data_IF_418684497973
#
_entry.id   IF_418684497973
#
_cell.length_a   1.000
_cell.length_b   1.000
_cell.length_c   1.000
_cell.angle_alpha   90.00
_cell.angle_beta   90.00
_cell.angle_gamma   90.00
#
_symmetry.space_group_name_H-M   'P 1'
#
loop_
_entity.id
_entity.type
_entity.pdbx_description
1 polymer ?
#
# COMPACT_ATOMS: atom_id res chain seq x y z
N UNK A 1 3.96 38.46 33.35
CA UNK A 1 4.02 37.95 32.35
C UNK A 1 4.35 36.86 31.30
N UNK A 2 6.00 36.69 32.26
CA UNK A 2 6.49 35.39 32.19
C UNK A 2 5.43 33.67 32.55
N UNK A 3 4.99 33.40 33.52
CA UNK A 3 4.42 32.04 33.59
C UNK A 3 3.61 31.62 32.45
N UNK A 4 2.51 32.36 31.75
CA UNK A 4 1.69 32.02 31.18
C UNK A 4 2.17 31.82 29.73
N UNK A 5 3.58 32.05 29.14
CA UNK A 5 3.79 31.77 28.16
C UNK A 5 4.94 30.20 28.15
N UNK A 6 5.36 30.26 29.24
CA UNK A 6 6.19 28.84 29.26
C UNK A 6 5.44 27.82 29.39
N UNK A 7 4.25 27.38 29.66
CA UNK A 7 3.37 26.07 29.15
C UNK A 7 3.16 25.81 28.16
N UNK A 8 3.15 26.81 27.05
CA UNK A 8 2.70 26.23 25.38
C UNK A 8 4.36 25.83 24.69
N UNK A 9 5.64 26.33 25.78
CA UNK A 9 6.83 25.87 25.16
C UNK A 9 7.26 24.56 25.75
N UNK A 10 6.58 24.19 26.75
CA UNK A 10 6.66 23.02 27.55
C UNK A 10 6.33 22.05 26.73
N UNK A 11 4.91 22.37 26.31
CA UNK A 11 4.27 21.14 25.50
C UNK A 11 4.41 21.01 23.97
N UNK A 12 5.56 21.36 23.71
CA UNK A 12 6.29 21.46 22.57
C UNK A 12 7.43 20.91 22.63
N UNK A 13 8.09 21.36 23.46
CA UNK A 13 9.24 20.50 24.12
C UNK A 13 9.19 19.15 24.57
N UNK A 14 7.96 18.57 25.02
CA UNK A 14 7.29 17.25 25.48
C UNK A 14 7.54 16.80 23.64
N UNK A 15 6.99 17.48 22.87
CA UNK A 15 7.09 16.57 21.55
C UNK A 15 8.66 16.15 20.41
N UNK A 16 9.33 16.66 21.39
CA UNK A 16 10.73 16.55 20.71
C UNK A 16 11.42 15.51 21.91
N UNK A 17 10.70 15.27 22.74
CA UNK A 17 11.20 13.69 24.03
C UNK A 17 11.62 14.39 25.25
N UNK A 18 11.53 15.75 25.19
CA UNK A 18 11.83 16.38 27.09
C UNK A 18 11.03 15.89 27.72
N UNK A 19 11.28 15.29 29.32
CA UNK A 19 10.26 15.41 30.13
C UNK A 19 10.20 16.34 31.03
N UNK A 20 9.02 16.65 31.65
CA UNK A 20 8.46 17.51 32.49
C UNK A 20 10.20 18.19 33.01
N UNK A 21 10.55 17.69 33.70
CA UNK A 21 12.04 18.06 34.82
C UNK A 21 13.04 18.86 33.90
N UNK A 22 13.04 17.75 32.39
CA UNK A 22 14.49 18.29 31.52
C UNK A 22 13.80 19.49 30.81
N UNK A 23 12.46 19.92 30.56
CA UNK A 23 11.74 21.02 30.06
C UNK A 23 12.50 22.52 31.32
N UNK A 24 11.86 21.75 32.36
CA UNK A 24 12.21 22.83 33.71
C UNK A 24 13.13 23.13 33.58
N UNK A 25 14.03 22.48 33.51
CA UNK A 25 15.29 22.21 33.76
C UNK A 25 16.37 23.69 32.87
N UNK A 26 16.06 23.13 31.80
CA UNK A 26 16.87 23.87 30.36
C UNK A 26 16.00 25.33 30.43
N UNK A 27 14.68 25.29 30.57
CA UNK A 27 14.23 26.62 29.84
C UNK A 27 14.30 27.57 31.12
N UNK A 28 14.52 27.04 32.94
CA UNK A 28 15.46 27.76 33.73
C UNK A 28 17.20 27.87 33.42
N UNK A 29 17.71 27.04 32.62
CA UNK A 29 19.22 27.31 32.57
C UNK A 29 19.22 28.31 30.82
N UNK A 30 17.75 28.63 30.59
CA UNK A 30 17.89 29.62 29.24
C UNK A 30 17.77 31.06 29.85
N UNK A 31 16.63 30.97 30.93
CA UNK A 31 16.41 32.16 31.46
C UNK A 31 17.73 32.70 32.11
N UNK A 32 18.81 32.04 33.19
CA UNK A 32 19.22 32.39 33.64
C UNK A 32 20.65 32.79 32.67
N UNK A 33 21.25 32.02 31.88
CA UNK A 33 22.55 31.70 30.69
C UNK A 33 23.32 31.38 31.85
N UNK A 34 24.63 31.90 31.99
CA UNK A 34 25.68 30.49 32.61
C UNK A 34 25.11 31.31 34.40
N UNK A 35 25.04 29.66 35.10
CA UNK A 35 24.67 29.73 36.15
C UNK A 35 25.03 28.36 36.59
N UNK A 36 25.62 28.36 37.94
CA UNK A 36 25.83 27.17 38.58
C UNK A 36 24.54 26.00 38.43
N UNK A 37 24.75 24.64 38.15
CA UNK A 37 23.86 23.63 38.77
C UNK A 37 22.92 23.42 39.77
N UNK A 38 23.21 24.26 40.75
CA UNK A 38 22.05 24.32 42.25
C UNK A 38 21.46 25.80 42.03
N UNK A 39 21.49 26.53 41.50
CA UNK A 39 20.97 27.96 40.70
C UNK A 39 20.30 27.48 39.81
N UNK A 40 20.10 26.52 38.84
CA UNK A 40 19.15 26.39 37.87
C UNK A 40 18.18 24.85 38.36
N UNK A 41 18.97 24.17 39.40
CA UNK A 41 18.24 23.45 40.05
C UNK A 41 17.01 24.28 40.68
N UNK A 42 17.38 25.19 41.48
CA UNK A 42 16.65 25.69 42.26
C UNK A 42 15.63 26.22 41.60
N UNK A 43 16.29 27.27 40.75
CA UNK A 43 14.85 27.94 39.55
C UNK A 43 14.11 26.83 38.97
N UNK A 44 14.84 25.63 38.21
CA UNK A 44 13.87 24.79 38.11
C UNK A 44 12.61 24.04 38.72
N UNK A 45 12.88 24.23 39.99
CA UNK A 45 11.68 23.36 41.17
C UNK A 45 12.25 21.95 41.48
N UNK A 46 13.71 21.31 40.98
CA UNK A 46 14.31 19.91 41.14
C UNK A 46 15.22 20.32 42.08
N UNK A 47 15.28 18.92 43.01
CA UNK A 47 16.51 18.79 44.14
C UNK A 47 17.88 18.76 43.16
N UNK A 48 19.09 19.01 44.04
CA UNK A 48 20.66 19.56 43.59
C UNK A 48 21.16 17.99 43.04
N UNK A 49 20.73 16.96 43.53
CA UNK A 49 20.68 15.78 43.16
C UNK A 49 20.45 15.68 41.68
N UNK A 50 19.24 15.59 41.92
CA UNK A 50 18.41 15.92 40.09
C UNK A 50 19.51 16.60 39.23
N UNK A 51 19.61 17.62 39.64
CA UNK A 51 20.17 18.77 39.05
C UNK A 51 21.36 17.98 38.17
N UNK A 52 22.23 17.82 38.78
CA UNK A 52 23.36 17.12 38.10
C UNK A 52 23.05 16.27 36.97
N UNK A 53 22.13 14.64 37.34
CA UNK A 53 21.78 13.91 36.24
C UNK A 53 21.16 14.16 35.25
N UNK A 54 20.21 16.25 35.16
CA UNK A 54 19.40 16.44 34.26
C UNK A 54 20.39 17.27 33.44
N UNK A 55 21.58 18.18 33.91
CA UNK A 55 22.71 18.47 33.29
C UNK A 55 23.17 17.36 31.89
N UNK A 56 23.73 16.36 32.68
CA UNK A 56 23.68 15.29 32.16
C UNK A 56 23.61 14.47 31.00
N UNK A 57 21.98 14.84 30.91
CA UNK A 57 20.84 14.27 30.15
C UNK A 57 20.97 15.09 29.00
N UNK A 58 21.00 16.32 29.42
CA UNK A 58 20.76 17.79 28.53
C UNK A 58 22.10 18.12 27.93
N UNK A 59 23.20 17.84 28.47
CA UNK A 59 24.77 17.90 27.74
C UNK A 59 25.00 16.82 26.53
N UNK A 60 24.34 15.61 27.16
CA UNK A 60 24.18 14.43 25.52
C UNK A 60 23.28 14.63 24.52
N UNK A 61 22.15 15.88 25.03
CA UNK A 61 21.09 16.20 23.59
C UNK A 61 21.72 17.62 23.37
N UNK A 62 23.24 18.02 23.75
CA UNK A 62 23.74 19.35 22.94
C UNK A 62 22.88 20.38 23.61
N UNK A 63 22.24 20.39 24.28
CA UNK A 63 21.37 21.56 24.98
C UNK A 63 22.03 22.40 25.96
N UNK A 64 22.85 22.04 26.86
CA UNK A 64 23.02 22.96 27.72
C UNK A 64 25.47 21.87 27.41
N UNK A 65 25.65 23.04 28.27
CA UNK A 65 27.49 23.00 28.20
C UNK A 65 28.09 22.95 29.90
N UNK A 66 28.77 22.02 30.28
CA UNK A 66 29.48 23.18 31.36
C UNK A 66 30.47 23.67 31.09
N UNK A 67 30.87 24.42 31.58
CA UNK A 67 32.08 25.27 31.72
C UNK A 67 32.51 25.72 32.88
N UNK A 68 34.39 25.28 33.15
CA UNK A 68 34.59 25.47 34.19
C UNK A 68 35.18 27.29 34.28
N UNK A 69 34.55 28.15 35.58
CA UNK A 69 35.09 29.08 35.55
C UNK A 69 36.69 29.34 35.91
N UNK A 70 36.83 30.73 36.21
CA UNK A 70 38.47 31.03 36.58
C UNK A 70 38.30 30.92 37.85
N UNK A 71 37.60 30.34 38.72
CA UNK A 71 37.53 30.13 40.13
C UNK A 71 37.56 28.48 40.47
N UNK A 72 37.13 27.60 39.55
CA UNK A 72 37.21 26.51 39.34
C UNK A 72 35.53 25.61 39.01
N UNK A 73 34.78 26.62 39.44
CA UNK A 73 33.47 26.01 39.77
C UNK A 73 32.75 26.10 38.34
N UNK A 74 32.03 24.59 38.33
CA UNK A 74 31.41 24.50 37.23
C UNK A 74 29.88 25.16 36.60
N UNK A 75 29.85 25.85 35.79
CA UNK A 75 28.78 26.75 35.36
C UNK A 75 28.27 25.94 34.32
N UNK A 76 26.31 25.99 34.43
CA UNK A 76 25.84 25.24 33.06
C UNK A 76 25.53 26.77 32.26
N UNK A 77 25.58 26.37 31.12
CA UNK A 77 25.64 27.81 30.19
C UNK A 77 24.52 26.25 28.64
N UNK A 78 22.98 27.50 28.59
CA UNK A 78 22.66 26.69 27.80
C UNK A 78 23.29 27.23 26.23
N UNK A 79 23.08 26.09 25.41
CA UNK A 79 23.14 26.04 24.50
C UNK A 79 22.58 26.86 22.67
N UNK A 80 22.53 27.03 21.53
CA UNK A 80 22.09 27.89 20.79
C UNK A 80 20.80 26.28 20.88
N UNK A 81 19.65 26.79 20.86
CA UNK A 81 18.06 26.08 21.04
C UNK A 81 17.95 25.81 19.09
N UNK A 82 18.66 26.00 17.84
CA UNK A 82 18.89 25.05 16.83
C UNK A 82 19.93 23.96 17.08
N UNK A 83 19.86 23.55 17.89
CA UNK A 83 20.74 22.38 17.92
C UNK A 83 19.36 21.27 18.40
N UNK A 84 18.20 21.71 18.88
CA UNK A 84 17.08 20.72 18.66
C UNK A 84 16.45 20.69 16.85
N UNK A 85 16.73 22.06 15.87
CA UNK A 85 16.50 21.31 14.72
C UNK A 85 17.43 20.19 13.70
N UNK A 86 18.44 20.55 14.42
CA UNK A 86 19.92 19.49 13.70
C UNK A 86 19.76 18.08 14.58
N UNK A 87 19.04 18.28 15.82
CA UNK A 87 18.96 16.47 16.04
C UNK A 87 17.45 16.03 15.64
N UNK A 88 16.83 16.58 15.03
CA UNK A 88 15.54 16.48 14.52
C UNK A 88 15.26 15.65 13.27
N UNK A 89 16.68 16.79 12.65
CA UNK A 89 17.12 16.41 11.32
C UNK A 89 18.15 15.13 10.93
N UNK A 90 18.70 14.73 12.05
CA UNK A 90 19.45 13.56 11.89
C UNK A 90 18.54 12.51 12.35
N UNK A 91 17.82 12.53 12.96
CA UNK A 91 16.47 12.03 13.44
C UNK A 91 15.81 11.14 12.42
N UNK A 92 15.23 12.37 11.66
CA UNK A 92 14.64 11.82 10.07
C UNK A 92 15.31 11.08 9.34
N UNK A 93 16.99 11.45 9.10
CA UNK A 93 17.55 10.77 8.10
C UNK A 93 17.99 9.64 8.28
N UNK A 94 17.90 9.26 9.89
CA UNK A 94 18.16 7.45 10.38
C UNK A 94 16.67 6.81 10.46
N UNK A 95 15.52 7.44 10.62
CA UNK A 95 14.37 6.74 10.50
C UNK A 95 14.14 7.01 8.60
N UNK A 96 14.12 7.68 7.60
CA UNK A 96 14.40 7.41 6.23
C UNK A 96 15.23 5.75 6.18
N UNK A 97 16.32 5.72 6.13
CA UNK A 97 17.14 4.37 6.07
C UNK A 97 16.33 3.33 7.19
N UNK A 98 15.61 3.45 7.67
CA UNK A 98 15.21 2.19 9.02
C UNK A 98 13.90 1.87 8.54
N UNK A 99 13.26 3.20 8.07
CA UNK A 99 11.58 2.79 7.33
C UNK A 99 11.43 1.68 6.45
N UNK A 100 12.38 1.32 5.15
CA UNK A 100 12.80 0.79 4.21
C UNK A 100 12.87 -1.16 5.15
N UNK A 101 13.98 -1.13 5.65
CA UNK A 101 13.71 -2.21 6.70
C UNK A 101 12.61 -2.86 7.36
N UNK A 102 12.38 -2.27 7.99
CA UNK A 102 10.66 -2.37 8.95
C UNK A 102 9.29 -2.65 8.13
N UNK A 103 9.57 -1.91 7.05
CA UNK A 103 9.04 -1.82 5.91
C UNK A 103 8.98 -4.02 5.37
N UNK A 104 10.51 -4.34 5.10
CA UNK A 104 10.66 -5.45 4.49
C UNK A 104 10.34 -6.46 5.46
N UNK A 105 10.77 -5.79 7.04
CA UNK A 105 10.10 -7.57 7.80
C UNK A 105 8.56 -7.40 7.86
N UNK A 106 8.08 -5.75 7.99
CA UNK A 106 6.39 -5.74 7.86
C UNK A 106 5.77 -6.69 6.96
N UNK A 107 5.94 -6.62 5.35
CA UNK A 107 6.00 -7.64 4.57
C UNK A 107 5.73 -8.75 4.89
N UNK A 108 6.94 -9.21 4.82
CA UNK A 108 7.57 -10.63 5.52
C UNK A 108 6.75 -11.52 6.35
N UNK A 109 6.20 -10.72 7.09
CA UNK A 109 4.98 -11.43 8.13
C UNK A 109 3.98 -11.71 7.51
N UNK A 110 3.30 -10.94 6.64
CA UNK A 110 1.98 -11.03 5.56
C UNK A 110 2.18 -11.82 4.45
N UNK A 111 3.43 -12.60 4.48
CA UNK A 111 3.14 -13.79 3.11
C UNK A 111 2.58 -15.15 3.45
N UNK A 112 2.42 -15.29 4.87
CA UNK A 112 1.91 -16.38 5.40
C UNK A 112 0.45 -16.82 5.17
N UNK A 113 -0.19 -16.09 5.46
CA UNK A 113 -1.86 -15.96 5.40
C UNK A 113 -2.34 -15.08 3.95
N UNK A 114 -3.45 -16.07 3.06
CA UNK A 114 -3.76 -15.85 2.20
C UNK A 114 -4.89 -14.34 2.58
N UNK A 115 -5.06 -12.87 2.06
CA UNK A 115 -6.07 -12.06 2.20
C UNK A 115 -7.69 -12.46 1.30
N UNK A 116 -8.23 -12.65 2.18
CA UNK A 116 -9.46 -12.59 1.56
C UNK A 116 -10.34 -11.02 1.07
N UNK A 117 -10.88 -10.62 0.49
CA UNK A 117 -11.68 -9.46 0.40
C UNK A 117 -12.90 -10.18 -0.32
N UNK A 118 -14.41 -9.98 0.27
CA UNK A 118 -15.14 -10.47 -0.46
C UNK A 118 -16.35 -8.93 -0.10
N UNK A 119 -16.82 -8.40 -1.26
CA UNK A 119 -16.94 -7.34 -2.23
C UNK A 119 -18.52 -7.63 -2.14
N UNK A 120 -19.70 -6.64 -1.85
CA UNK A 120 -21.06 -6.57 -2.11
C UNK A 120 -21.76 -6.07 -3.03
N UNK A 121 -22.61 -6.35 -4.34
CA UNK A 121 -23.67 -5.26 -4.60
C UNK A 121 -22.29 -4.83 -6.23
N UNK A 122 -23.29 -3.66 -6.75
CA UNK A 122 -22.21 -3.07 -8.48
C UNK A 122 -20.94 -2.52 -7.75
N UNK A 123 -21.13 -1.46 -6.34
CA UNK A 123 -19.99 -0.57 -6.64
C UNK A 123 -18.50 -1.53 -5.70
N UNK A 124 -19.22 -3.04 -4.87
CA UNK A 124 -18.11 -3.82 -4.57
C UNK A 124 -17.37 -4.24 -6.06
N UNK A 125 -18.26 -4.84 -6.98
CA UNK A 125 -17.84 -5.05 -7.80
C UNK A 125 -16.80 -4.36 -8.96
N UNK A 126 -17.43 -3.77 -8.78
CA UNK A 126 -16.43 -2.39 -9.63
C UNK A 126 -15.24 -1.99 -9.02
N UNK A 127 -15.19 -1.97 -7.42
CA UNK A 127 -13.97 -1.59 -7.04
C UNK A 127 -12.97 -2.89 -7.05
N UNK A 128 -13.60 -3.93 -7.03
CA UNK A 128 -13.04 -5.51 -7.12
C UNK A 128 -11.87 -5.73 -8.56
N UNK A 129 -13.24 -4.84 -9.49
CA UNK A 129 -12.89 -4.74 -11.08
C UNK A 129 -11.48 -3.79 -11.46
N UNK A 130 -11.57 -2.62 -10.43
CA UNK A 130 -10.15 -1.68 -10.35
C UNK A 130 -9.09 -2.12 -10.03
N UNK A 131 -9.51 -3.05 -8.62
CA UNK A 131 -7.89 -3.14 -8.22
C UNK A 131 -7.42 -4.55 -8.84
N UNK A 132 -8.11 -5.49 -9.95
CA UNK A 132 -7.14 -5.71 -11.21
C UNK A 132 -5.96 -5.07 -12.01
N UNK A 133 -6.06 -3.53 -12.09
CA UNK A 133 -5.17 -2.70 -12.60
C UNK A 133 -4.39 -2.47 -11.56
N UNK A 134 -3.74 -2.96 -10.64
CA UNK A 134 -2.77 -2.88 -9.78
C UNK A 134 -2.33 -4.06 -10.21
N UNK A 135 -1.21 -4.16 -11.67
CA UNK A 135 -0.79 -5.04 -12.01
C UNK A 135 0.77 -4.59 -12.58
N UNK A 136 1.33 -4.75 -11.35
CA UNK A 136 3.22 -4.67 -11.97
C UNK A 136 3.66 -5.00 -12.87
N UNK A 137 3.42 -6.43 -13.19
CA UNK A 137 3.78 -7.25 -14.25
C UNK A 137 3.19 -7.09 -15.71
N UNK A 138 2.02 -6.19 -15.60
CA UNK A 138 1.51 -5.63 -16.79
C UNK A 138 0.81 -6.32 -17.92
N UNK A 139 0.94 -7.56 -17.33
CA UNK A 139 0.08 -8.86 -17.91
C UNK A 139 -1.35 -9.67 -16.91
N UNK A 140 -2.28 -8.98 -17.62
CA UNK A 140 -4.03 -9.40 -16.75
C UNK A 140 -4.31 -10.56 -17.37
N UNK A 141 -4.51 -11.72 -16.78
CA UNK A 141 -5.22 -13.47 -17.33
C UNK A 141 -6.80 -13.24 -16.93
N UNK A 142 -7.81 -13.30 -18.06
CA UNK A 142 -8.91 -13.20 -17.71
C UNK A 142 -9.87 -14.21 -17.95
N UNK A 143 -10.53 -14.89 -17.69
CA UNK A 143 -11.46 -16.03 -17.83
C UNK A 143 -13.27 -14.98 -17.77
N UNK A 144 -13.94 -14.79 -19.00
CA UNK A 144 -14.84 -13.83 -18.86
C UNK A 144 -16.47 -14.58 -19.18
N UNK A 145 -16.69 -13.98 -18.66
CA UNK A 145 -18.66 -14.41 -18.45
C UNK A 145 -18.98 -12.67 -18.93
N UNK A 146 -19.37 -12.62 -20.13
CA UNK A 146 -19.59 -11.40 -20.78
C UNK A 146 -21.13 -11.13 -20.83
N UNK A 147 -22.07 -11.88 -20.35
CA UNK A 147 -23.00 -11.80 -19.61
C UNK A 147 -23.17 -10.86 -18.56
N UNK A 148 -22.71 -11.13 -17.31
CA UNK A 148 -22.30 -10.69 -16.33
C UNK A 148 -21.98 -9.65 -16.51
N UNK A 149 -20.40 -9.61 -17.25
CA UNK A 149 -19.96 -8.21 -17.14
C UNK A 149 -20.44 -6.89 -17.91
N UNK A 150 -21.62 -7.39 -18.90
CA UNK A 150 -22.62 -6.52 -19.41
C UNK A 150 -24.11 -5.68 -18.77
N UNK A 151 -24.03 -7.01 -17.86
CA UNK A 151 -25.39 -6.45 -16.90
C UNK A 151 -24.43 -5.42 -15.59
N UNK A 152 -23.73 -6.21 -15.00
CA UNK A 152 -22.35 -5.59 -13.72
C UNK A 152 -21.13 -6.16 -13.86
N UNK A 153 -20.50 -4.92 -14.60
CA UNK A 153 -20.92 -2.96 -13.96
C UNK A 153 -21.26 -2.70 -14.84
N UNK A 154 -21.85 -2.97 -16.53
CA UNK A 154 -22.14 -2.94 -17.73
C UNK A 154 -21.34 -1.94 -18.67
N UNK A 155 -21.65 -1.60 -19.99
CA UNK A 155 -20.79 -1.12 -20.93
C UNK A 155 -19.89 0.25 -20.79
N UNK A 156 -20.66 0.84 -20.16
CA UNK A 156 -20.18 2.15 -20.07
C UNK A 156 -19.17 2.33 -19.07
N UNK A 157 -19.23 1.49 -17.62
CA UNK A 157 -18.05 1.43 -16.62
C UNK A 157 -16.94 0.81 -17.22
N UNK A 158 -17.36 -0.55 -18.20
CA UNK A 158 -16.02 -1.09 -18.88
C UNK A 158 -15.33 -0.55 -19.89
N UNK A 159 -15.82 0.54 -20.35
CA UNK A 159 -15.31 1.34 -21.10
C UNK A 159 -14.07 2.37 -20.48
N UNK A 160 -14.72 2.87 -19.68
CA UNK A 160 -13.47 3.80 -18.53
C UNK A 160 -12.57 2.44 -17.86
N UNK A 161 -12.77 1.28 -17.74
CA UNK A 161 -11.91 0.40 -16.93
C UNK A 161 -10.99 -0.06 -18.25
N UNK A 162 -11.63 -0.13 -19.72
CA UNK A 162 -10.63 -0.68 -20.56
C UNK A 162 -9.59 0.70 -21.06
N UNK A 163 -10.09 1.07 -20.98
CA UNK A 163 -8.93 2.93 -21.12
C UNK A 163 -7.69 2.95 -20.07
N UNK A 164 -8.58 2.62 -19.05
CA UNK A 164 -7.32 2.68 -17.62
C UNK A 164 -6.38 1.85 -18.03
N UNK A 165 -6.78 0.51 -18.11
CA UNK A 165 -6.22 -0.27 -18.59
C UNK A 165 -5.42 -0.06 -19.35
N UNK A 166 -5.46 0.02 -20.62
CA UNK A 166 -4.54 0.19 -21.82
C UNK A 166 -3.74 1.56 -21.69
N UNK A 167 -3.86 2.59 -20.79
CA UNK A 167 -3.12 3.81 -20.23
C UNK A 167 -2.13 3.39 -19.41
N UNK A 168 -2.57 2.60 -18.40
CA UNK A 168 -1.69 1.80 -17.73
C UNK A 168 -0.55 0.67 -18.15
N UNK A 169 -0.97 0.08 -19.80
CA UNK A 169 0.20 -0.71 -20.65
C UNK A 169 0.13 -1.98 -20.19
N UNK A 170 -1.32 -2.26 -19.69
CA UNK A 170 -1.90 -4.14 -19.34
C UNK A 170 -2.11 -4.83 -20.45
N UNK A 171 -1.58 -5.70 -20.41
CA UNK A 171 -1.94 -6.61 -21.71
C UNK A 171 -3.09 -7.27 -20.97
N UNK A 172 -4.10 -7.43 -21.51
CA UNK A 172 -5.11 -8.75 -20.86
C UNK A 172 -5.52 -10.06 -22.41
N UNK A 173 -4.80 -11.07 -21.36
CA UNK A 173 -5.09 -12.12 -22.40
C UNK A 173 -6.69 -12.80 -21.38
N UNK A 174 -7.22 -12.97 -22.24
CA UNK A 174 -8.82 -13.27 -22.23
C UNK A 174 -9.42 -14.73 -23.22
N UNK A 175 -9.79 -15.21 -22.13
CA UNK A 175 -10.82 -16.75 -22.61
C UNK A 175 -12.36 -16.54 -22.76
N UNK A 176 -13.31 -16.82 -23.26
CA UNK A 176 -14.48 -16.54 -23.73
C UNK A 176 -15.20 -18.03 -23.68
N UNK A 177 -16.45 -18.45 -23.60
CA UNK A 177 -16.89 -19.46 -24.06
C UNK A 177 -17.87 -18.70 -25.26
N UNK A 178 -18.01 -19.20 -26.35
CA UNK A 178 -18.93 -19.17 -27.28
C UNK A 178 -20.74 -18.81 -27.16
N UNK A 179 -20.69 -20.04 -25.89
CA UNK A 179 -22.46 -20.34 -25.99
C UNK A 179 -22.64 -19.05 -24.66
N UNK A 180 -21.66 -18.32 -24.14
CA UNK A 180 -21.85 -17.02 -23.56
C UNK A 180 -21.92 -15.80 -23.80
N UNK A 181 -21.07 -15.99 -25.89
CA UNK A 181 -20.98 -14.37 -26.42
C UNK A 181 -22.54 -14.04 -26.20
N UNK A 182 -22.98 -13.20 -25.96
CA UNK A 182 -24.32 -12.23 -26.11
C UNK A 182 -24.10 -11.40 -27.40
N UNK A 183 -22.49 -10.68 -27.84
CA UNK A 183 -22.75 -9.87 -28.97
C UNK A 183 -21.29 -9.80 -29.47
N UNK A 184 -20.79 -9.30 -29.98
CA UNK A 184 -19.39 -9.51 -30.64
C UNK A 184 -18.79 -7.96 -30.25
N UNK A 185 -18.48 -8.03 -29.30
CA UNK A 185 -17.89 -6.98 -29.01
C UNK A 185 -16.66 -7.05 -27.94
N UNK A 186 -15.52 -5.95 -28.16
CA UNK A 186 -14.71 -6.30 -27.42
C UNK A 186 -13.55 -7.52 -27.79
N UNK A 187 -13.55 -7.34 -29.01
CA UNK A 187 -12.46 -8.48 -29.59
C UNK A 187 -11.41 -8.11 -29.50
N UNK A 188 -10.12 -9.10 -29.68
CA UNK A 188 -8.93 -9.12 -29.83
C UNK A 188 -8.78 -7.72 -30.67
N UNK A 189 -7.73 -6.89 -30.03
CA UNK A 189 -7.16 -5.59 -30.41
C UNK A 189 -5.92 -4.97 -30.34
N UNK A 190 -4.89 -4.66 -30.74
CA UNK A 190 -3.57 -4.27 -30.50
C UNK A 190 -3.48 -3.07 -29.58
N UNK A 191 -4.46 -1.83 -29.87
CA UNK A 191 -4.23 -0.87 -29.38
C UNK A 191 -4.94 -0.89 -27.95
N UNK A 192 -5.91 -2.13 -28.16
CA UNK A 192 -6.59 -2.18 -26.90
C UNK A 192 -5.71 -2.98 -26.03
N UNK A 193 -4.47 -3.66 -26.43
CA UNK A 193 -3.94 -4.61 -25.35
C UNK A 193 -4.42 -5.82 -25.30
N UNK A 194 -5.10 -6.13 -26.12
CA UNK A 194 -6.34 -7.43 -25.68
C UNK A 194 -6.02 -8.68 -26.57
N UNK A 195 -5.54 -9.93 -26.29
CA UNK A 195 -5.76 -11.20 -26.99
C UNK A 195 -7.09 -11.77 -26.25
N UNK A 196 -7.89 -12.20 -27.45
CA UNK A 196 -9.06 -13.13 -27.25
C UNK A 196 -8.53 -14.61 -27.68
N UNK A 197 -9.62 -15.31 -26.80
CA UNK A 197 -9.19 -17.00 -27.89
C UNK A 197 -10.90 -17.22 -27.08
N UNK A 198 -11.21 -18.23 -27.35
CA UNK A 198 -12.61 -19.16 -27.40
C UNK A 198 -12.36 -20.48 -26.91
N UNK A 199 -12.98 -20.81 -25.80
CA UNK A 199 -12.70 -22.14 -25.43
C UNK A 199 -13.33 -23.18 -26.08
N UNK A 200 -13.15 -24.23 -26.06
CA UNK A 200 -13.98 -25.66 -25.92
C UNK A 200 -15.06 -25.69 -26.22
N UNK A 201 -16.06 -26.17 -27.30
CA UNK A 201 -17.03 -25.78 -26.90
C UNK A 201 -17.92 -26.44 -25.86
N UNK A 202 -17.72 -27.16 -25.12
CA UNK A 202 -17.74 -28.22 -23.97
C UNK A 202 -17.61 -27.49 -22.91
N UNK A 203 -16.62 -26.72 -22.97
CA UNK A 203 -16.30 -25.52 -21.82
C UNK A 203 -17.16 -24.29 -21.90
N UNK A 204 -18.15 -24.11 -20.64
CA UNK A 204 -18.92 -23.56 -19.83
C UNK A 204 -18.32 -22.92 -18.66
N UNK A 205 -17.76 -21.08 -18.92
CA UNK A 205 -17.17 -20.38 -18.40
C UNK A 205 -18.11 -18.98 -17.90
N UNK A 206 -18.70 -19.92 -16.67
CA UNK A 206 -20.36 -18.90 -15.73
C UNK A 206 -19.52 -18.30 -14.90
N UNK A 207 -18.39 -17.68 -14.60
CA UNK A 207 -17.68 -16.36 -13.65
C UNK A 207 -16.81 -16.08 -14.28
N UNK A 208 -16.82 -14.53 -13.99
CA UNK A 208 -15.39 -14.12 -14.22
C UNK A 208 -14.32 -14.11 -13.42
N UNK A 209 -13.06 -14.60 -13.79
CA UNK A 209 -12.16 -14.58 -12.80
C UNK A 209 -10.92 -13.69 -13.24
N UNK A 210 -10.19 -12.90 -12.92
CA UNK A 210 -9.11 -12.24 -13.35
C UNK A 210 -7.75 -13.07 -12.40
N UNK A 211 -6.90 -12.80 -13.35
CA UNK A 211 -4.94 -13.48 -11.95
C UNK A 211 -4.54 -12.10 -12.56
N UNK A 212 -3.90 -11.06 -11.61
CA UNK A 212 -2.77 -10.72 -11.86
C UNK A 212 -1.94 -10.74 -10.89
N UNK A 213 -0.75 -11.11 -11.18
CA UNK A 213 0.77 -11.18 -9.90
C UNK A 213 0.23 -12.38 -8.99
N UNK A 214 0.21 -11.48 -8.13
CA UNK A 214 -0.29 -12.98 -6.40
C UNK A 214 -1.94 -13.01 -6.55
N UNK A 215 -2.65 -12.13 -7.15
CA UNK A 215 -4.25 -11.81 -6.26
C UNK A 215 -4.81 -12.19 -7.53
N UNK A 216 -5.72 -13.03 -7.08
CA UNK A 216 -6.98 -13.84 -8.25
C UNK A 216 -8.15 -12.98 -7.78
N UNK A 217 -9.00 -12.35 -8.61
CA UNK A 217 -10.26 -11.70 -8.41
C UNK A 217 -11.53 -12.90 -8.99
N UNK A 218 -12.56 -12.98 -8.59
CA UNK A 218 -13.54 -13.61 -9.05
C UNK A 218 -14.74 -12.74 -8.80
N UNK A 219 -15.81 -12.81 -10.03
CA UNK A 219 -17.13 -11.72 -9.88
C UNK A 219 -18.17 -12.50 -10.60
N UNK A 220 -19.16 -13.01 -9.27
CA UNK A 220 -20.42 -13.90 -9.28
C UNK A 220 -21.15 -13.56 -10.94
N UNK A 221 -22.00 -14.26 -10.68
CA UNK A 221 -23.15 -13.22 -11.21
C UNK A 221 -24.42 -12.65 -10.45
N UNK A 222 -25.17 -12.26 -11.04
CA UNK A 222 -26.00 -10.98 -10.33
C UNK A 222 -27.13 -11.67 -10.09
N UNK A 223 -27.15 -13.16 -9.78
CA UNK A 223 -27.83 -13.31 -8.63
C UNK A 223 -27.28 -13.61 -7.16
N UNK A 224 -25.83 -13.74 -7.14
CA UNK A 224 -25.17 -13.57 -6.06
C UNK A 224 -24.81 -12.20 -5.55
N UNK A 225 -24.44 -11.82 -7.12
CA UNK A 225 -23.78 -10.00 -6.67
C UNK A 225 -22.90 -9.69 -6.02
N UNK A 226 -21.86 -10.50 -6.01
CA UNK A 226 -20.89 -10.15 -5.12
C UNK A 226 -18.84 -10.26 -6.21
N UNK A 227 -18.29 -9.88 -5.71
CA UNK A 227 -16.82 -10.07 -6.13
C UNK A 227 -15.83 -10.61 -4.52
N UNK A 228 -15.02 -11.65 -4.95
CA UNK A 228 -14.12 -11.57 -4.32
C UNK A 228 -12.75 -11.97 -4.67
N UNK A 229 -11.73 -11.14 -3.63
CA UNK A 229 -10.45 -10.77 -4.16
C UNK A 229 -9.42 -11.55 -3.06
N UNK A 230 -8.60 -12.19 -3.38
CA UNK A 230 -7.75 -13.39 -3.08
C UNK A 230 -6.24 -12.79 -3.46
N UNK A 231 -5.56 -12.80 -2.28
CA UNK A 231 -4.17 -12.35 -2.63
C UNK A 231 -3.43 -13.38 -1.82
N UNK A 232 -3.32 -14.06 -2.67
CA UNK A 232 -2.19 -15.66 -2.53
C UNK A 232 -1.31 -15.96 -3.71
N UNK A 233 -0.45 -16.19 -3.13
CA UNK A 233 0.70 -16.32 -4.58
C UNK A 233 0.30 -18.12 -4.80
N UNK A 234 0.25 -18.84 -3.86
CA UNK A 234 -0.11 -20.12 -4.03
C UNK A 234 -1.63 -20.08 -5.34
N UNK A 235 -2.54 -19.65 -4.98
CA UNK A 235 -3.64 -20.09 -5.47
C UNK A 235 -3.45 -18.89 -7.09
N UNK A 236 -2.88 -17.99 -6.76
CA UNK A 236 -2.54 -17.16 -8.15
C UNK A 236 -1.87 -18.27 -9.01
N UNK A 237 -0.96 -18.48 -8.36
CA UNK A 237 0.13 -19.94 -9.41
C UNK A 237 -1.09 -20.69 -10.17
N UNK A 238 -1.90 -21.59 -9.21
CA UNK A 238 -2.85 -22.54 -9.40
C UNK A 238 -3.27 -22.14 -10.28
N UNK A 239 -3.86 -20.87 -10.15
CA UNK A 239 -5.36 -20.46 -11.26
C UNK A 239 -4.44 -19.82 -12.61
N UNK A 240 -3.09 -19.20 -12.56
CA UNK A 240 -1.99 -19.42 -13.81
C UNK A 240 -2.18 -20.03 -14.71
N UNK A 241 -1.85 -21.47 -13.86
CA UNK A 241 -1.73 -22.65 -14.31
C UNK A 241 -2.86 -22.90 -14.88
N UNK A 242 -4.01 -23.08 -14.75
CA UNK A 242 -5.17 -23.63 -15.10
C UNK A 242 -5.60 -22.64 -16.40
N UNK A 243 -5.54 -21.31 -16.13
CA UNK A 243 -6.05 -20.15 -17.56
C UNK A 243 -4.94 -20.66 -18.19
N UNK A 244 -3.45 -20.98 -18.28
CA UNK A 244 -2.60 -21.33 -19.55
C UNK A 244 -2.79 -22.66 -19.96
N UNK A 245 -3.54 -23.53 -19.34
CA UNK A 245 -3.99 -25.04 -19.60
C UNK A 245 -5.42 -24.70 -20.53
N UNK A 246 -6.29 -23.70 -20.13
CA UNK A 246 -7.30 -23.36 -21.20
C UNK A 246 -6.88 -22.63 -22.12
N UNK A 247 -6.32 -21.86 -22.05
CA UNK A 247 -5.96 -20.98 -23.15
C UNK A 247 -4.70 -21.66 -24.28
N UNK A 248 -4.30 -22.36 -24.14
CA UNK A 248 -3.47 -23.42 -24.62
C UNK A 248 -4.65 -24.60 -26.03
N UNK A 249 -5.49 -24.55 -25.13
CA UNK A 249 -6.85 -25.05 -25.97
C UNK A 249 -7.93 -24.63 -26.57
N UNK A 250 -7.79 -23.45 -26.36
CA UNK A 250 -8.56 -22.44 -26.98
C UNK A 250 -8.40 -22.15 -28.11
N UNK A 251 -9.28 -21.44 -29.10
CA UNK A 251 -8.69 -20.94 -30.72
C UNK A 251 -8.76 -19.37 -30.85
N UNK A 252 -8.25 -18.91 -32.03
CA UNK A 252 -8.37 -17.55 -31.75
C UNK A 252 -9.89 -17.14 -32.53
N UNK A 253 -10.22 -15.97 -32.45
CA UNK A 253 -11.16 -15.45 -33.19
C UNK A 253 -11.38 -15.78 -34.53
N UNK A 254 -11.96 -16.48 -35.48
CA UNK A 254 -11.98 -16.71 -36.83
C UNK A 254 -11.14 -17.95 -37.00
N UNK A 255 -10.89 -18.79 -36.62
CA UNK A 255 -10.22 -19.73 -36.32
C UNK A 255 -11.26 -21.15 -36.07
N UNK A 256 -12.33 -21.03 -37.00
CA UNK A 256 -13.22 -22.49 -36.38
C UNK A 256 -12.80 -23.51 -38.04
N UNK A 257 -12.05 -24.64 -37.82
CA UNK A 257 -12.08 -26.17 -38.39
C UNK A 257 -13.36 -26.49 -37.86
N UNK A 258 -14.25 -26.75 -38.76
CA UNK A 258 -15.39 -27.89 -38.61
C UNK A 258 -16.52 -27.75 -38.23
N UNK A 259 -17.29 -27.45 -39.43
CA UNK A 259 -19.01 -27.69 -38.50
C UNK A 259 -19.00 -29.36 -38.66
N UNK A 260 -19.86 -29.89 -37.55
CA UNK A 260 -20.50 -31.27 -37.72
C UNK A 260 -21.63 -31.00 -38.99
N UNK A 261 -21.74 -31.16 -39.82
CA UNK A 261 -22.84 -30.66 -40.26
C UNK A 261 -22.57 -31.17 -41.93
N UNK A 262 -21.53 -31.37 -42.59
CA UNK A 262 -21.42 -31.97 -43.96
C UNK A 262 -21.20 -33.81 -43.87
N UNK A 263 -22.43 -34.23 -43.71
CA UNK A 263 -22.24 -35.81 -43.90
C UNK A 263 -22.33 -35.50 -46.01
N UNK A 264 -21.27 -36.31 -46.17
CA UNK A 264 -21.21 -36.87 -47.57
C UNK A 264 -22.32 -37.21 -47.87
N UNK A 265 -23.20 -36.98 -49.46
CA UNK A 265 -23.97 -37.72 -50.10
C UNK A 265 -23.40 -39.12 -50.38
N UNK A 266 -23.62 -40.67 -49.91
CA UNK A 266 -23.36 -41.46 -50.71
C UNK A 266 -23.03 -42.53 -50.02
N UNK A 267 -23.15 -43.94 -49.74
CA UNK A 267 -23.82 -44.49 -50.64
C UNK A 267 -24.82 -45.78 -50.19
N UNK A 268 -25.95 -46.10 -50.77
CA UNK A 268 -26.40 -47.52 -50.78
C UNK A 268 -27.49 -47.46 -51.81
#
# INVERSE_FOLDING_TARGET
MTEKMTDPMRDKLALFGLNDKEQNFYLAALQLGSASVTEVATRAGVSRTNGYDLVERLERRGLLAQVGDAAGVRKVVPEDPSVLIRDWERSRLVLNELVPELRSIYNDSRTSKPRTRLYEGREGINRALWETLDCPSKVLLGVLSMHELLETPGQQWMAGFIAERVRRGIELRVVRSRSRETEAIWPSAHEELRKLRYAPADVDLGMTMYVNDDTVTYVSSKEENYAMVIESRELARLNRAFFQSLWLTSTPPGDVAGHPGDDPPGLE
#
